data_IF_535453760687
#
_entry.id   IF_535453760687
#
_cell.length_a   1.000
_cell.length_b   1.000
_cell.length_c   1.000
_cell.angle_alpha   90.00
_cell.angle_beta   90.00
_cell.angle_gamma   90.00
#
_symmetry.space_group_name_H-M   'P 1'
#
loop_
_entity.id
_entity.type
_entity.pdbx_description
1 polymer ?
#
# COMPACT_ATOMS: atom_id res chain seq x y z
N UNK A 1 3.15 -20.64 12.73
CA UNK A 1 2.64 -19.29 13.95
C UNK A 1 1.38 -19.25 14.52
N UNK A 2 1.36 -18.71 15.45
CA UNK A 2 -0.29 -18.66 16.19
C UNK A 2 -0.68 -16.69 16.39
N UNK A 3 -1.64 -16.57 16.00
CA UNK A 3 -2.28 -15.08 16.02
C UNK A 3 -2.57 -14.72 17.71
N UNK A 4 -2.42 -13.79 17.99
CA UNK A 4 -2.87 -13.55 19.65
C UNK A 4 -4.02 -14.17 19.95
N UNK A 5 -3.80 -14.79 21.29
CA UNK A 5 -4.87 -15.37 21.51
C UNK A 5 -6.36 -14.88 21.84
N UNK A 6 -7.62 -15.33 21.06
CA UNK A 6 -8.73 -15.07 20.78
C UNK A 6 -8.96 -14.81 19.29
N UNK A 7 -8.09 -14.31 18.79
CA UNK A 7 -8.00 -13.55 17.13
C UNK A 7 -8.19 -15.01 16.29
N UNK A 8 -9.07 -15.48 15.15
CA UNK A 8 -9.03 -16.59 14.24
C UNK A 8 -9.20 -15.83 12.96
N UNK A 9 -7.83 -16.44 12.32
CA UNK A 9 -7.58 -15.72 10.90
C UNK A 9 -8.60 -15.39 9.91
N UNK A 10 -9.57 -16.23 9.82
CA UNK A 10 -10.80 -16.29 8.98
C UNK A 10 -11.67 -15.21 9.21
N UNK A 11 -12.24 -15.25 10.47
CA UNK A 11 -12.23 -14.12 10.93
C UNK A 11 -11.74 -12.58 10.80
N UNK A 12 -10.57 -12.24 11.10
CA UNK A 12 -9.72 -11.18 11.10
C UNK A 12 -9.60 -10.61 9.36
N UNK A 13 -9.27 -11.63 8.24
CA UNK A 13 -9.44 -11.24 7.24
C UNK A 13 -10.80 -11.02 6.67
N UNK A 14 -12.18 -11.40 7.32
CA UNK A 14 -13.71 -11.04 6.23
C UNK A 14 -13.65 -9.52 7.37
N UNK A 15 -13.42 -9.27 8.28
CA UNK A 15 -13.07 -8.15 9.08
C UNK A 15 -12.50 -6.98 8.68
N UNK A 16 -11.17 -7.43 8.04
CA UNK A 16 -10.26 -6.29 7.30
C UNK A 16 -11.33 -6.59 6.13
N UNK A 17 -11.66 -6.89 5.07
CA UNK A 17 -12.28 -7.08 4.08
C UNK A 17 -13.16 -6.50 3.92
N UNK A 18 -13.91 -6.42 4.86
CA UNK A 18 -15.56 -5.32 4.94
C UNK A 18 -14.54 -3.92 5.11
N UNK A 19 -13.72 -3.73 6.36
CA UNK A 19 -13.24 -2.36 6.55
C UNK A 19 -12.16 -2.07 5.28
N UNK A 20 -11.55 -2.68 4.27
CA UNK A 20 -10.86 -1.91 3.30
C UNK A 20 -11.94 -2.03 2.14
N UNK A 21 -13.18 -2.75 1.98
CA UNK A 21 -13.98 -2.00 1.23
C UNK A 21 -14.70 -0.96 1.68
N UNK A 22 -14.92 -0.31 2.68
CA UNK A 22 -15.33 1.20 3.18
C UNK A 22 -14.13 2.09 3.10
N UNK A 23 -12.87 1.53 3.43
CA UNK A 23 -12.32 2.39 2.90
C UNK A 23 -12.03 2.90 1.15
N UNK A 24 -12.54 1.97 0.23
CA UNK A 24 -12.56 2.39 -1.19
C UNK A 24 -13.41 2.96 -1.21
N UNK A 25 -14.80 2.87 -0.33
CA UNK A 25 -16.26 3.94 -0.58
C UNK A 25 -15.45 5.60 -0.55
N UNK A 26 -14.58 5.40 0.85
CA UNK A 26 -13.86 6.97 1.03
C UNK A 26 -13.05 7.36 0.43
N UNK A 27 -12.29 7.13 -0.34
CA UNK A 27 -10.99 7.39 -0.90
C UNK A 27 -11.97 7.40 -3.04
N UNK A 28 -12.79 6.67 -3.38
CA UNK A 28 -13.58 6.72 -4.58
C UNK A 28 -14.55 7.97 -4.18
N UNK A 29 -14.63 8.09 -3.57
CA UNK A 29 -15.84 9.69 -2.91
C UNK A 29 -15.03 10.58 -3.32
N UNK A 30 -13.61 10.79 -2.96
CA UNK A 30 -12.99 11.99 -2.89
C UNK A 30 -12.28 12.34 -3.84
N UNK A 31 -12.05 11.05 -4.58
CA UNK A 31 -11.04 10.96 -5.89
C UNK A 31 -12.48 11.49 -6.77
N UNK A 32 -13.30 11.27 -6.96
CA UNK A 32 -14.74 12.14 -7.77
C UNK A 32 -14.43 12.96 -7.15
N UNK A 33 -14.83 14.24 -6.16
CA UNK A 33 -14.56 15.41 -5.80
C UNK A 33 -13.37 16.02 -5.95
N UNK A 34 -11.91 15.81 -6.21
CA UNK A 34 -11.22 16.29 -7.01
C UNK A 34 -11.21 16.79 -8.46
N UNK A 35 -12.38 15.84 -8.81
CA UNK A 35 -12.62 16.36 -10.33
C UNK A 35 -12.80 17.96 -10.28
N UNK A 36 -13.77 18.55 -9.32
CA UNK A 36 -14.11 19.91 -8.85
C UNK A 36 -13.36 20.68 -8.84
N UNK A 37 -12.43 21.76 -8.93
CA UNK A 37 -11.70 22.60 -9.07
C UNK A 37 -11.99 23.56 -7.59
N UNK A 38 -12.97 23.65 -7.31
CA UNK A 38 -13.94 24.54 -5.87
C UNK A 38 -13.72 23.52 -4.92
N UNK A 39 -13.66 21.75 -5.09
CA UNK A 39 -14.26 20.93 -4.04
C UNK A 39 -12.32 20.34 -3.87
N UNK A 40 -11.41 20.97 -4.81
CA UNK A 40 -9.90 20.20 -4.27
C UNK A 40 -9.65 21.12 -3.25
N UNK A 41 -9.58 22.46 -3.33
CA UNK A 41 -8.94 23.25 -1.94
C UNK A 41 -9.47 23.13 -0.41
N UNK A 42 -10.69 22.74 -0.91
CA UNK A 42 -11.52 22.06 0.50
C UNK A 42 -10.88 20.20 0.94
N UNK A 43 -10.22 19.85 0.12
CA UNK A 43 -10.23 18.37 0.90
C UNK A 43 -8.45 18.06 0.50
N UNK A 44 -7.46 19.42 0.27
CA UNK A 44 -6.66 19.30 0.57
C UNK A 44 -5.91 19.63 1.82
N UNK A 45 -5.44 19.45 2.74
CA UNK A 45 -5.20 20.17 4.05
C UNK A 45 -3.53 20.48 4.61
N UNK A 46 -3.00 20.04 3.81
CA UNK A 46 -1.52 20.99 3.66
C UNK A 46 -1.32 21.35 1.86
N UNK A 47 -0.23 22.66 2.33
CA UNK A 47 0.03 22.55 0.83
C UNK A 47 1.56 22.61 0.35
N UNK A 48 2.28 21.40 1.30
CA UNK A 48 3.18 20.58 0.75
C UNK A 48 3.31 19.97 -0.57
N UNK A 49 4.06 20.61 -1.15
CA UNK A 49 4.30 19.65 -2.58
C UNK A 49 4.47 18.67 -2.49
N UNK A 50 5.48 18.15 -1.35
CA UNK A 50 6.19 16.70 -1.34
C UNK A 50 5.51 15.58 -0.56
N UNK A 51 5.24 16.24 0.34
CA UNK A 51 4.21 15.56 0.90
C UNK A 51 3.12 15.99 1.46
N UNK A 52 1.91 16.01 0.24
CA UNK A 52 0.52 16.59 0.54
C UNK A 52 -0.63 15.42 0.95
N UNK A 53 -1.53 16.03 2.32
CA UNK A 53 -2.10 14.96 3.08
C UNK A 53 -3.53 15.75 2.43
N UNK A 54 -4.51 14.53 2.16
CA UNK A 54 -5.76 14.69 1.64
C UNK A 54 -6.81 14.37 2.63
N UNK A 55 -8.51 15.16 2.79
CA UNK A 55 -9.56 14.56 4.11
C UNK A 55 -9.74 13.12 3.65
N UNK A 56 -9.03 12.48 2.62
CA UNK A 56 -9.12 11.03 1.92
C UNK A 56 -8.40 10.54 3.29
N UNK A 57 -6.76 10.67 3.48
CA UNK A 57 -6.20 10.20 4.59
C UNK A 57 -6.78 10.22 5.56
N UNK A 58 -6.87 11.08 6.40
CA UNK A 58 -7.35 11.41 7.53
C UNK A 58 -9.04 10.51 7.61
N UNK A 59 -9.47 10.34 6.61
CA UNK A 59 -10.62 9.33 6.66
C UNK A 59 -10.81 8.20 6.34
N UNK A 60 -9.70 7.31 5.78
CA UNK A 60 -9.38 6.28 5.99
C UNK A 60 -8.34 6.18 7.34
N UNK A 61 -7.61 6.37 7.87
CA UNK A 61 -6.75 6.41 8.60
C UNK A 61 -8.21 6.45 10.47
N UNK A 62 -9.00 7.53 10.72
CA UNK A 62 -10.02 7.36 11.46
C UNK A 62 -10.64 6.09 11.14
N UNK A 63 -11.06 5.70 10.22
CA UNK A 63 -11.68 4.09 9.86
C UNK A 63 -11.34 3.10 9.70
N UNK A 64 -9.93 3.19 9.39
CA UNK A 64 -9.02 1.80 10.06
C UNK A 64 -8.94 1.39 11.11
N UNK A 65 -8.54 2.48 11.91
CA UNK A 65 -8.03 2.69 13.39
C UNK A 65 -9.19 2.27 14.22
N UNK A 66 -10.25 2.91 14.25
CA UNK A 66 -11.64 3.02 14.76
C UNK A 66 -12.48 1.36 14.72
N UNK A 67 -12.13 0.31 13.87
CA UNK A 67 -12.64 -0.70 13.09
C UNK A 67 -12.16 -1.48 13.64
N UNK A 68 -10.75 -1.14 13.95
CA UNK A 68 -9.54 -2.55 14.52
C UNK A 68 -9.69 -2.42 15.74
N UNK A 69 -9.52 -1.11 16.25
CA UNK A 69 -9.66 -1.50 17.89
C UNK A 69 -11.66 -1.64 18.48
N UNK A 70 -12.45 -1.27 17.79
CA UNK A 70 -13.81 -1.50 18.23
C UNK A 70 -13.74 -3.27 18.24
N UNK A 71 -13.63 -3.68 17.02
CA UNK A 71 -13.45 -5.35 16.73
C UNK A 71 -12.53 -6.26 17.61
N UNK A 72 -11.60 -5.47 18.28
CA UNK A 72 -10.63 -6.53 18.76
C UNK A 72 -10.12 -5.41 20.34
N UNK A 73 -10.93 -5.27 20.64
CA UNK A 73 -10.80 -4.46 21.86
C UNK A 73 -10.14 -4.94 23.03
N UNK A 74 -10.00 -6.48 23.13
CA UNK A 74 -8.99 -7.19 24.02
C UNK A 74 -7.44 -7.60 23.75
N UNK A 75 -7.51 -7.33 22.08
CA UNK A 75 -5.83 -8.16 21.62
C UNK A 75 -5.20 -7.05 22.26
N UNK A 76 -3.78 -7.80 22.12
CA UNK A 76 -2.71 -6.83 22.87
C UNK A 76 -1.81 -6.32 21.24
N UNK A 77 -2.63 -5.33 20.69
CA UNK A 77 -1.38 -5.55 19.37
C UNK A 77 -1.75 -3.49 19.38
N UNK A 78 -0.41 -2.84 18.82
CA UNK A 78 -0.74 -1.39 18.75
C UNK A 78 -1.30 -1.18 17.27
N UNK A 79 -1.42 0.34 16.72
CA UNK A 79 -1.12 0.58 15.49
C UNK A 79 -0.41 1.55 15.19
N UNK A 80 -0.10 0.88 13.98
CA UNK A 80 1.10 2.38 13.64
C UNK A 80 0.76 2.96 12.16
N UNK A 81 0.66 4.28 12.24
CA UNK A 81 0.16 5.01 11.05
C UNK A 81 0.50 6.10 10.63
N UNK A 82 0.91 6.41 8.83
CA UNK A 82 1.99 7.10 8.87
C UNK A 82 1.48 8.47 9.32
N UNK A 83 0.15 8.91 8.98
CA UNK A 83 -0.75 10.20 9.25
C UNK A 83 -0.91 9.81 11.19
N UNK A 84 -0.57 9.33 11.98
CA UNK A 84 -0.38 9.48 13.20
C UNK A 84 1.16 9.79 13.62
N UNK A 85 2.30 8.82 13.15
CA UNK A 85 3.43 9.22 12.98
C UNK A 85 3.85 11.06 12.83
N UNK A 86 3.41 11.57 11.88
CA UNK A 86 3.52 12.76 11.65
C UNK A 86 2.92 14.08 12.88
N UNK A 87 1.56 13.52 13.36
CA UNK A 87 1.10 14.41 14.43
C UNK A 87 1.81 13.73 15.78
N UNK A 88 2.01 12.89 16.00
CA UNK A 88 2.73 12.54 17.55
C UNK A 88 4.23 11.99 17.22
N UNK A 89 5.80 12.24 17.66
CA UNK A 89 6.70 11.79 17.96
C UNK A 89 6.73 11.05 19.15
N UNK A 90 5.46 10.22 19.53
CA UNK A 90 5.41 9.31 20.37
C UNK A 90 6.14 7.78 20.17
N UNK A 91 7.53 8.00 21.22
CA UNK A 91 8.25 6.68 21.07
C UNK A 91 7.25 5.46 20.93
N UNK A 92 6.84 4.39 20.26
CA UNK A 92 5.96 3.59 20.81
C UNK A 92 6.76 2.64 21.72
N UNK A 93 5.74 2.50 23.09
CA UNK A 93 5.90 1.75 23.57
C UNK A 93 6.07 0.40 23.22
N UNK A 94 7.20 -0.26 23.15
CA UNK A 94 6.87 -1.96 22.90
C UNK A 94 6.80 -2.74 23.37
N UNK A 95 5.71 -2.52 24.10
CA UNK A 95 5.01 -3.40 25.19
C UNK A 95 3.98 -4.68 24.03
N UNK A 96 4.41 -4.88 22.69
CA UNK A 96 3.83 -5.75 21.91
C UNK A 96 4.20 -6.21 20.73
N UNK A 97 4.37 -7.58 20.92
CA UNK A 97 5.01 -7.99 19.78
C UNK A 97 4.51 -7.99 17.79
N UNK A 98 3.07 -7.18 18.60
CA UNK A 98 2.20 -7.57 17.42
C UNK A 98 1.65 -6.01 16.98
N UNK A 99 1.70 -5.50 15.80
CA UNK A 99 1.67 -4.21 15.24
C UNK A 99 0.84 -3.96 13.90
N UNK A 100 0.34 -3.42 13.98
CA UNK A 100 -0.90 -3.01 12.73
C UNK A 100 0.08 -2.10 11.99
N UNK A 101 0.37 -2.11 11.10
CA UNK A 101 1.37 -0.82 10.00
C UNK A 101 0.20 -0.21 8.47
N UNK A 102 -0.34 0.74 9.11
CA UNK A 102 -1.19 0.98 7.89
C UNK A 102 -0.34 2.79 7.40
N UNK A 103 -0.54 2.74 6.04
CA UNK A 103 0.02 3.77 4.90
C UNK A 103 -2.13 3.73 4.51
N UNK A 104 -2.54 5.04 5.06
CA UNK A 104 -4.12 4.92 4.70
C UNK A 104 -4.25 5.26 2.77
N UNK A 105 -3.01 6.05 2.16
CA UNK A 105 -2.91 6.58 0.92
C UNK A 105 -1.84 6.17 0.50
N UNK A 106 -1.08 5.36 -0.11
CA UNK A 106 -0.01 5.17 -1.19
C UNK A 106 -0.59 6.19 -2.00
N UNK A 107 0.58 7.54 -2.40
CA UNK A 107 -0.07 7.48 -4.21
C UNK A 107 -0.52 9.02 -3.93
N UNK A 108 -0.66 9.97 -3.04
CA UNK A 108 -1.64 10.74 -2.29
C UNK A 108 -1.14 12.17 -3.78
N UNK A 109 -0.38 12.44 -4.21
CA UNK A 109 0.00 12.84 -5.50
C UNK A 109 -0.39 12.35 -6.59
N UNK A 110 -0.43 11.02 -7.03
CA UNK A 110 -1.44 10.56 -7.53
C UNK A 110 -2.83 10.41 -8.03
N UNK A 111 -3.24 10.39 -6.49
CA UNK A 111 -4.60 10.39 -6.39
C UNK A 111 -5.42 11.91 -6.51
N UNK A 112 -4.14 13.08 -6.57
CA UNK A 112 -4.48 14.05 -6.49
C UNK A 112 -4.83 14.71 -7.72
N UNK A 113 -4.03 13.94 -8.48
CA UNK A 113 -3.81 14.17 -10.30
C UNK A 113 -5.29 13.62 -10.78
N UNK A 114 -5.44 12.33 -10.39
CA UNK A 114 -6.72 11.37 -10.84
C UNK A 114 -6.24 10.52 -11.66
N UNK A 115 -4.95 9.89 -11.29
CA UNK A 115 -4.49 8.65 -12.27
C UNK A 115 -4.96 7.51 -12.05
N UNK A 116 -5.54 7.10 -10.84
CA UNK A 116 -5.76 6.07 -10.84
C UNK A 116 -4.90 5.05 -9.76
N UNK A 117 -3.49 5.25 -10.17
CA UNK A 117 -2.56 4.69 -9.23
C UNK A 117 -2.38 5.26 -7.52
N UNK A 118 -3.26 4.72 -6.75
CA UNK A 118 -3.30 5.17 -5.54
C UNK A 118 -3.74 3.77 -4.81
N UNK A 119 -3.22 3.38 -3.30
CA UNK A 119 -3.69 2.21 -3.01
C UNK A 119 -3.58 2.86 -1.49
N UNK A 120 -4.44 1.94 -0.37
CA UNK A 120 -4.50 1.69 0.75
C UNK A 120 -3.63 0.41 1.30
N UNK A 121 -2.48 0.27 2.13
CA UNK A 121 -1.97 -0.46 2.51
C UNK A 121 -2.30 -0.89 4.43
N UNK A 122 -2.62 -1.98 4.76
CA UNK A 122 -2.55 -2.49 5.82
C UNK A 122 -2.01 -3.77 6.38
N UNK A 123 -1.27 -3.86 7.38
CA UNK A 123 0.05 -4.74 7.77
C UNK A 123 -0.38 -5.29 8.63
N UNK A 124 -0.64 -6.92 9.05
CA UNK A 124 0.34 -7.12 10.93
C UNK A 124 1.18 -7.79 10.77
N UNK A 125 2.14 -7.06 11.55
CA UNK A 125 3.53 -7.41 12.07
C UNK A 125 3.76 -8.16 13.10
N UNK A 126 4.78 -9.39 12.99
CA UNK A 126 5.23 -9.87 14.34
C UNK A 126 6.61 -9.75 14.66
N UNK A 127 6.84 -8.97 15.41
CA UNK A 127 8.16 -8.77 15.84
C UNK A 127 9.16 -8.16 14.64
N UNK A 128 8.42 -7.44 14.06
CA UNK A 128 8.69 -6.47 12.74
C UNK A 128 8.96 -7.31 11.59
N UNK A 129 8.39 -8.74 11.14
CA UNK A 129 7.87 -9.23 10.46
C UNK A 129 7.23 -8.82 9.84
N UNK A 130 6.35 -8.73 8.71
CA UNK A 130 5.26 -8.76 8.53
C UNK A 130 4.26 -10.50 8.14
N UNK A 131 3.54 -10.44 8.91
CA UNK A 131 2.62 -11.60 8.94
C UNK A 131 1.51 -11.70 8.14
N UNK A 132 0.40 -10.88 8.01
CA UNK A 132 -1.10 -10.55 6.86
C UNK A 132 -0.52 -9.37 6.15
N UNK A 133 -0.72 -9.23 5.57
CA UNK A 133 -1.12 -8.05 4.58
C UNK A 133 -2.54 -7.74 3.55
N UNK A 134 -2.65 -6.38 3.24
CA UNK A 134 -3.78 -5.82 2.85
C UNK A 134 -2.97 -5.07 1.73
N UNK A 135 -3.60 -4.94 0.55
CA UNK A 135 -3.24 -3.71 -0.55
C UNK A 135 -4.74 -3.85 -1.25
N UNK A 136 -5.21 -2.65 -0.76
CA UNK A 136 -6.10 -1.97 -1.94
C UNK A 136 -6.09 -1.12 -2.84
N UNK A 137 -6.68 -1.33 -3.90
CA UNK A 137 -6.41 -0.43 -5.14
C UNK A 137 -7.98 0.16 -5.56
N UNK A 138 -8.34 1.11 -4.94
CA UNK A 138 -10.08 1.38 -5.33
C UNK A 138 -10.35 1.70 -6.57
N UNK A 139 -9.40 2.20 -7.44
CA UNK A 139 -9.84 2.43 -8.83
C UNK A 139 -9.96 1.38 -9.61
N UNK A 140 -9.17 -0.04 -9.41
CA UNK A 140 -9.08 -1.28 -10.47
C UNK A 140 -9.86 -2.29 -9.50
N UNK A 141 -10.88 -1.65 -8.71
CA UNK A 141 -11.38 -3.08 -7.98
C UNK A 141 -10.65 -3.99 -6.93
N UNK A 142 -9.51 -3.68 -6.84
CA UNK A 142 -8.62 -5.11 -6.54
C UNK A 142 -8.59 -4.60 -4.76
N UNK A 143 -8.47 -5.66 -4.13
CA UNK A 143 -7.74 -6.21 -2.72
C UNK A 143 -6.79 -7.26 -2.77
N UNK A 144 -5.54 -7.02 -2.89
CA UNK A 144 -4.85 -8.14 -2.10
C UNK A 144 -4.74 -8.41 -1.03
N UNK A 145 -4.89 -9.46 -0.83
CA UNK A 145 -4.51 -10.16 0.89
C UNK A 145 -3.44 -11.60 0.63
N UNK A 146 -2.62 -11.70 1.59
CA UNK A 146 -1.78 -12.30 1.76
C UNK A 146 -1.62 -13.18 3.31
N UNK A 147 -1.83 -14.41 3.39
CA UNK A 147 -2.41 -15.00 5.08
C UNK A 147 -0.91 -15.42 5.53
N UNK A 148 0.14 -15.35 4.87
CA UNK A 148 1.55 -15.53 5.04
C UNK A 148 1.95 -17.51 4.81
N UNK A 149 0.85 -17.45 3.68
CA UNK A 149 0.91 -19.16 3.04
C UNK A 149 0.29 -18.78 1.60
N UNK A 150 -0.59 -18.09 1.67
CA UNK A 150 -0.84 -17.33 0.45
C UNK A 150 -1.41 -16.12 -0.18
N UNK A 151 -1.37 -15.91 -1.30
CA UNK A 151 -1.69 -14.22 -2.04
C UNK A 151 -2.82 -14.61 -2.92
N UNK A 152 -3.63 -13.93 -2.52
CA UNK A 152 -4.97 -13.13 -4.17
C UNK A 152 -5.72 -12.04 -3.71
N UNK A 153 -6.67 -11.96 -5.06
CA UNK A 153 -6.59 -10.61 -5.20
C UNK A 153 -8.48 -10.82 -5.12
N UNK A 154 -8.70 -10.45 -4.39
CA UNK A 154 -10.42 -10.32 -4.09
C UNK A 154 -11.20 -8.89 -5.38
N UNK A 155 -11.74 -8.81 -6.08
CA UNK A 155 -13.12 -8.00 -6.44
C UNK A 155 -14.08 -7.70 -5.48
N UNK A 156 -14.57 -6.77 -5.37
CA UNK A 156 -15.98 -6.50 -4.68
C UNK A 156 -17.26 -7.12 -4.88
N UNK A 157 -17.01 -7.72 -6.21
CA UNK A 157 -18.43 -8.70 -6.59
C UNK A 157 -18.23 -10.10 -6.01
N UNK A 158 -17.03 -10.28 -5.37
CA UNK A 158 -16.43 -11.52 -4.45
C UNK A 158 -15.87 -12.39 -5.70
N UNK A 159 -15.83 -11.80 -6.45
CA UNK A 159 -14.49 -13.38 -7.59
C UNK A 159 -13.04 -12.78 -6.91
N UNK A 160 -12.17 -13.94 -6.97
CA UNK A 160 -10.69 -14.36 -6.68
C UNK A 160 -9.93 -14.74 -7.87
N UNK A 161 -8.54 -14.29 -7.10
CA UNK A 161 -7.48 -14.83 -8.35
C UNK A 161 -6.21 -14.64 -7.41
N UNK A 162 -5.63 -15.74 -8.52
CA UNK A 162 -4.12 -15.73 -7.42
C UNK A 162 -3.44 -15.37 -8.35
N UNK A 163 -1.92 -14.79 -8.23
CA UNK A 163 -0.88 -14.40 -8.53
C UNK A 163 -0.75 -15.13 -9.84
N UNK A 164 -0.31 -14.45 -10.96
CA UNK A 164 0.03 -15.10 -12.06
C UNK A 164 1.84 -15.53 -12.08
N UNK A 165 2.36 -16.28 -11.72
CA UNK A 165 3.70 -16.83 -11.72
C UNK A 165 4.27 -16.16 -13.56
N UNK A 166 5.62 -15.51 -13.32
CA UNK A 166 6.12 -14.99 -14.42
C UNK A 166 7.23 -16.44 -14.84
N UNK A 167 7.06 -16.28 -16.06
CA UNK A 167 8.56 -17.31 -16.77
C UNK A 167 9.41 -16.38 -16.83
N UNK A 168 10.27 -16.87 -16.25
CA UNK A 168 11.74 -16.45 -16.69
C UNK A 168 12.19 -16.25 -17.99
N UNK A 169 12.33 -14.60 -17.63
CA UNK A 169 12.40 -13.59 -19.24
C UNK A 169 13.77 -12.81 -18.80
N UNK A 170 14.93 -12.81 -19.65
CA UNK A 170 15.85 -12.39 -20.17
C UNK A 170 15.37 -10.90 -19.95
N UNK A 171 16.79 -10.07 -18.93
CA UNK A 171 16.09 -8.40 -18.74
C UNK A 171 15.39 -7.71 -20.01
N UNK A 172 16.13 -7.54 -21.11
CA UNK A 172 15.71 -7.21 -22.31
C UNK A 172 14.33 -7.26 -22.76
N UNK A 173 13.89 -8.41 -22.41
CA UNK A 173 12.29 -8.94 -22.45
C UNK A 173 11.54 -8.48 -21.37
N UNK A 174 12.06 -7.80 -20.13
CA UNK A 174 10.89 -7.78 -19.04
C UNK A 174 10.86 -6.51 -19.36
N UNK A 175 9.34 -6.31 -18.87
CA UNK A 175 8.48 -4.71 -18.72
C UNK A 175 8.73 -4.78 -17.21
N UNK A 176 10.03 -3.47 -16.91
CA UNK A 176 9.87 -2.15 -15.95
C UNK A 176 8.60 -1.32 -15.59
N UNK A 177 8.37 -1.86 -13.95
CA UNK A 177 7.57 -0.69 -13.63
C UNK A 177 8.32 0.13 -12.93
N UNK A 178 8.26 1.83 -12.58
CA UNK A 178 8.75 2.44 -12.25
C UNK A 178 8.25 3.77 -11.62
N UNK A 179 8.61 4.84 -11.04
CA UNK A 179 7.54 5.60 -10.20
C UNK A 179 8.18 6.68 -11.52
N UNK A 180 7.29 7.60 -11.42
CA UNK A 180 7.57 8.98 -12.12
C UNK A 180 8.17 9.88 -11.87
N UNK A 181 8.34 10.08 -10.25
CA UNK A 181 9.36 10.99 -9.42
C UNK A 181 10.68 10.58 -8.36
N UNK A 182 10.93 9.22 -8.51
CA UNK A 182 11.97 9.14 -7.73
C UNK A 182 12.80 8.44 -8.78
N UNK A 183 13.50 8.81 -10.03
CA UNK A 183 14.27 8.51 -10.73
C UNK A 183 15.43 9.77 -10.67
N UNK A 184 16.79 8.98 -10.09
CA UNK A 184 17.69 9.58 -9.79
C UNK A 184 18.54 9.15 -11.02
N UNK A 185 19.75 9.78 -11.02
CA UNK A 185 20.60 9.68 -12.55
C UNK A 185 21.24 8.19 -12.90
N UNK A 186 21.41 7.85 -11.79
CA UNK A 186 21.42 6.41 -12.34
C UNK A 186 20.99 5.19 -12.24
N UNK A 187 19.90 5.44 -12.03
CA UNK A 187 17.91 4.45 -12.11
C UNK A 187 18.08 4.95 -13.54
N UNK A 188 18.32 6.23 -14.08
CA UNK A 188 17.96 6.77 -15.83
C UNK A 188 19.45 5.69 -16.19
N UNK A 189 20.37 5.94 -15.78
CA UNK A 189 21.55 5.19 -17.25
C UNK A 189 20.98 3.70 -17.20
N UNK A 190 21.05 3.23 -15.79
CA UNK A 190 20.50 1.80 -15.61
C UNK A 190 19.91 1.34 -16.42
N UNK A 191 18.21 1.91 -16.94
CA UNK A 191 17.44 1.62 -17.61
C UNK A 191 17.73 1.84 -19.07
N UNK A 192 18.46 2.45 -19.22
CA UNK A 192 19.04 2.78 -20.68
C UNK A 192 20.11 2.00 -20.89
N UNK A 193 20.89 1.39 -19.62
CA UNK A 193 21.93 0.06 -20.33
C UNK A 193 21.50 -1.29 -20.71
N UNK A 194 20.56 -1.19 -19.94
CA UNK A 194 19.62 -2.87 -19.91
C UNK A 194 18.38 -2.73 -20.89
N UNK A 195 18.04 -1.70 -21.50
CA UNK A 195 17.51 -1.62 -22.41
C UNK A 195 15.98 -2.67 -23.13
N UNK A 196 15.16 -2.52 -21.32
CA UNK A 196 14.35 -3.55 -21.48
C UNK A 196 12.87 -3.04 -22.73
N UNK A 197 12.00 -4.22 -22.66
CA UNK A 197 10.99 -4.08 -23.36
C UNK A 197 10.17 -3.36 -23.39
N UNK A 198 9.77 -3.16 -22.03
CA UNK A 198 8.54 -2.05 -22.05
C UNK A 198 8.99 -1.36 -20.65
N UNK A 199 8.99 0.10 -20.49
CA UNK A 199 9.24 0.90 -19.29
C UNK A 199 7.24 1.36 -19.01
N UNK A 200 6.56 1.36 -17.89
CA UNK A 200 5.95 1.40 -17.54
C UNK A 200 5.84 2.54 -16.25
N UNK A 201 5.33 3.63 -16.16
CA UNK A 201 5.31 4.50 -14.94
C UNK A 201 3.68 4.74 -14.06
N UNK A 202 4.12 4.12 -12.89
CA UNK A 202 3.02 4.14 -11.93
C UNK A 202 3.63 4.98 -11.10
N UNK A 203 2.02 5.62 -10.27
CA UNK A 203 2.52 6.31 -8.66
C UNK A 203 2.78 5.36 -7.38
N UNK A 204 1.68 4.83 -7.20
CA UNK A 204 1.82 4.20 -5.49
C UNK A 204 2.59 3.12 -5.71
N UNK A 205 3.12 2.31 -4.90
CA UNK A 205 4.24 1.26 -4.56
C UNK A 205 3.08 0.04 -4.51
N UNK A 206 1.75 0.25 -3.76
CA UNK A 206 0.05 -0.61 -3.93
C UNK A 206 0.52 -0.90 -5.58
N UNK A 207 0.12 -0.21 -6.21
CA UNK A 207 -0.13 -0.33 -7.67
C UNK A 207 1.17 -1.14 -8.42
N UNK A 208 2.40 -0.79 -8.12
CA UNK A 208 3.19 -1.53 -9.12
C UNK A 208 3.85 -2.79 -8.98
N UNK A 209 3.63 -3.21 -7.20
CA UNK A 209 3.73 -4.62 -6.82
C UNK A 209 2.58 -5.38 -7.32
N UNK A 210 1.39 -4.71 -7.36
CA UNK A 210 -0.16 -4.98 -8.09
C UNK A 210 0.13 -5.69 -9.37
N UNK A 211 1.01 -4.84 -10.38
CA UNK A 211 1.08 -4.74 -11.52
C UNK A 211 1.75 -6.53 -11.65
N UNK A 212 3.07 -6.48 -11.14
CA UNK A 212 4.29 -7.61 -10.93
C UNK A 212 3.34 -9.16 -10.51
N UNK A 213 2.55 -8.67 -9.53
CA UNK A 213 1.72 -10.13 -8.86
C UNK A 213 0.39 -10.45 -10.21
N UNK A 214 0.40 -9.60 -10.95
CA UNK A 214 -0.88 -9.37 -11.98
C UNK A 214 -0.44 -10.01 -13.49
N UNK A 215 1.45 -9.83 -12.96
CA UNK A 215 1.92 -10.33 -14.81
C UNK A 215 1.81 -9.27 -16.01
N UNK A 216 1.00 -8.11 -15.42
CA UNK A 216 1.46 -6.55 -16.39
C UNK A 216 2.62 -6.11 -16.12
N UNK A 217 3.45 -6.60 -15.33
CA UNK A 217 4.94 -6.00 -15.14
C UNK A 217 5.76 -7.20 -14.78
N UNK A 218 7.41 -7.29 -15.06
CA UNK A 218 7.98 -8.06 -14.44
C UNK A 218 8.95 -7.81 -13.25
N UNK A 219 9.63 -6.54 -13.44
CA UNK A 219 10.16 -6.19 -12.07
C UNK A 219 9.97 -4.34 -11.65
N UNK A 220 10.32 -3.80 -10.81
CA UNK A 220 10.10 -2.98 -10.02
C UNK A 220 11.49 -2.45 -9.52
N UNK A 221 12.70 -1.45 -10.03
CA UNK A 221 13.57 -1.09 -9.20
C UNK A 221 13.42 0.06 -8.70
N UNK A 222 14.02 -0.15 -7.23
CA UNK A 222 14.43 1.27 -5.92
C UNK A 222 15.26 1.33 -5.78
N UNK A 223 16.42 2.38 -5.94
CA UNK A 223 17.55 2.94 -5.88
C UNK A 223 17.13 4.11 -4.33
N UNK A 224 17.46 3.53 -3.30
CA UNK A 224 17.97 4.47 -2.46
C UNK A 224 19.77 5.39 -2.64
N UNK A 225 19.44 6.83 -2.21
CA UNK A 225 20.26 7.28 -2.52
C UNK A 225 21.26 7.33 -0.92
N UNK A 226 22.36 7.08 -0.70
CA UNK A 226 23.19 6.71 0.64
C UNK A 226 22.49 8.62 1.28
N UNK A 227 22.41 8.30 2.60
CA UNK A 227 22.46 9.70 3.52
C UNK A 227 20.99 10.30 3.43
N UNK A 228 19.62 9.91 2.58
CA UNK A 228 18.78 9.93 2.40
C UNK A 228 17.95 9.02 3.30
N UNK A 229 18.33 8.76 4.23
CA UNK A 229 17.20 7.88 5.30
C UNK A 229 15.22 8.24 4.54
N UNK A 230 15.28 8.27 3.63
CA UNK A 230 13.44 7.84 3.64
C UNK A 230 12.93 6.90 4.65
N UNK A 231 12.27 6.84 5.41
CA UNK A 231 11.59 6.22 6.22
C UNK A 231 10.04 5.43 5.69
N UNK A 232 10.22 5.97 4.47
CA UNK A 232 8.63 5.22 3.80
C UNK A 232 8.75 3.84 4.20
N UNK A 233 7.91 3.00 5.27
CA UNK A 233 7.85 2.27 5.64
C UNK A 233 7.37 1.11 4.75
N UNK A 234 8.34 0.35 4.01
CA UNK A 234 8.27 -0.51 3.02
C UNK A 234 7.28 -1.67 3.74
N UNK A 235 5.76 -1.76 3.38
CA UNK A 235 4.92 -3.01 3.79
C UNK A 235 4.98 -4.35 3.02
N UNK A 236 5.71 -4.29 1.87
CA UNK A 236 6.00 -5.43 1.21
C UNK A 236 7.57 -5.52 0.66
N UNK A 237 8.40 -5.88 1.39
CA UNK A 237 9.27 -7.19 0.90
C UNK A 237 8.88 -8.34 -0.18
N UNK A 238 8.91 -8.49 -0.83
CA UNK A 238 9.11 -10.00 -1.62
C UNK A 238 10.01 -10.60 -1.26
N UNK A 239 9.87 -11.44 -0.09
CA UNK A 239 10.82 -12.80 0.48
C UNK A 239 11.39 -13.39 -0.94
N UNK A 240 12.58 -12.82 -1.21
CA UNK A 240 13.84 -13.69 -2.07
C UNK A 240 13.55 -15.09 -1.79
N UNK A 241 12.51 -16.01 -2.97
CA UNK A 241 12.60 -17.36 -2.94
C UNK A 241 14.38 -17.76 -3.20
N UNK A 242 14.84 -18.41 -1.87
CA UNK A 242 15.98 -18.97 -1.68
C UNK A 242 15.74 -20.00 -2.99
#
# INVERSE_FOLDING_TARGET
MKLPSGVDINNLIDDIRIFSWQAADILLYYAKLLEDADDKRKILKNNDEEDPVTLADLKVNELMIKRINENYKNINWDILSEENEKISSKIFDNNTDWIWVLDPLDGTKDFIQGTGDYAMHLALNFKGQPYIGFVLIPDKNQLWISDGEKTWCEKRDGSKYEPILLDNKHLKEMTLVTSKNHGNEVLRKLIQKINFSKVTIMGSIGCKIASIVNGESDIYICLSLPGKSDPKIGILQPQSLS
#
